data_IF_780183392612
#
_entry.id   IF_780183392612
#
_cell.length_a   1.000
_cell.length_b   1.000
_cell.length_c   1.000
_cell.angle_alpha   90.00
_cell.angle_beta   90.00
_cell.angle_gamma   90.00
#
_symmetry.space_group_name_H-M   'P 1'
#
loop_
_entity.id
_entity.type
_entity.pdbx_description
1 polymer ?
#
# COMPACT_ATOMS: atom_id res chain seq x y z
N UNK A 1 -68.71 22.28 -11.11
CA UNK A 1 -67.36 22.21 -12.56
C UNK A 1 -66.12 22.50 -11.53
N UNK A 2 -66.00 23.07 -10.68
CA UNK A 2 -64.47 23.79 -10.37
C UNK A 2 -63.90 22.75 -9.03
N UNK A 3 -64.52 21.76 -8.11
CA UNK A 3 -64.14 20.99 -7.45
C UNK A 3 -63.57 19.82 -8.31
N UNK A 4 -64.24 19.25 -9.36
CA UNK A 4 -63.76 18.46 -9.94
C UNK A 4 -62.55 18.48 -10.71
N UNK A 5 -62.02 19.72 -11.43
CA UNK A 5 -60.94 20.57 -11.70
C UNK A 5 -59.52 20.26 -10.65
N UNK A 6 -60.28 20.79 -9.44
CA UNK A 6 -59.44 20.61 -8.36
C UNK A 6 -59.06 19.40 -7.73
N UNK A 7 -59.41 18.40 -8.28
CA UNK A 7 -59.22 17.29 -7.91
C UNK A 7 -58.50 16.18 -8.52
N UNK A 8 -58.96 16.72 -10.19
CA UNK A 8 -58.00 16.37 -11.44
C UNK A 8 -56.47 17.06 -10.88
N UNK A 9 -56.23 18.23 -10.62
CA UNK A 9 -55.11 18.86 -10.75
C UNK A 9 -54.15 18.04 -9.46
N UNK A 10 -54.94 18.42 -8.03
CA UNK A 10 -53.95 17.56 -7.26
C UNK A 10 -53.89 16.27 -7.29
N UNK A 11 -54.57 14.97 -8.39
CA UNK A 11 -54.22 13.63 -8.50
C UNK A 11 -52.85 13.88 -9.39
N UNK A 12 -53.03 14.61 -10.40
CA UNK A 12 -52.10 15.14 -11.49
C UNK A 12 -50.87 15.25 -10.94
N UNK A 13 -50.92 16.25 -9.84
CA UNK A 13 -49.58 16.78 -9.00
C UNK A 13 -48.96 15.45 -8.49
N UNK A 14 -49.92 14.36 -7.70
CA UNK A 14 -49.44 13.33 -6.57
C UNK A 14 -49.29 12.49 -7.52
N UNK A 15 -49.11 12.05 -8.62
CA UNK A 15 -49.04 11.24 -9.82
C UNK A 15 -47.07 11.80 -9.72
N UNK A 16 -47.24 12.67 -10.58
CA UNK A 16 -46.21 13.42 -10.81
C UNK A 16 -44.88 13.73 -9.55
N UNK A 17 -45.31 13.96 -8.53
CA UNK A 17 -45.08 13.66 -6.77
C UNK A 17 -44.03 12.44 -7.10
N UNK A 18 -45.08 11.41 -7.18
CA UNK A 18 -44.77 9.99 -7.12
C UNK A 18 -43.63 9.53 -7.60
N UNK A 19 -43.85 10.01 -9.31
CA UNK A 19 -42.91 9.69 -10.37
C UNK A 19 -41.60 9.74 -10.06
N UNK A 20 -41.73 11.15 -9.54
CA UNK A 20 -40.16 11.64 -9.00
C UNK A 20 -39.11 11.54 -7.74
N UNK A 21 -40.03 10.54 -7.28
CA UNK A 21 -39.60 9.41 -6.20
C UNK A 21 -38.76 8.32 -6.19
N UNK A 22 -39.46 7.90 -7.40
CA UNK A 22 -39.06 6.56 -8.17
C UNK A 22 -37.39 6.78 -8.78
N UNK A 23 -37.26 8.61 -9.06
CA UNK A 23 -35.68 8.43 -10.39
C UNK A 23 -34.97 8.88 -8.64
N UNK A 24 -35.44 9.21 -7.80
CA UNK A 24 -33.93 9.34 -6.75
C UNK A 24 -33.84 8.32 -6.11
N UNK A 25 -33.55 6.93 -6.53
CA UNK A 25 -32.88 6.21 -6.09
C UNK A 25 -31.97 5.40 -6.50
N UNK A 26 -30.98 6.29 -7.22
CA UNK A 26 -29.53 5.84 -7.33
C UNK A 26 -28.59 6.07 -6.23
N UNK A 27 -28.50 5.24 -5.31
CA UNK A 27 -28.23 5.38 -4.38
C UNK A 27 -27.17 3.72 -4.56
N UNK A 28 -26.37 4.23 -5.56
CA UNK A 28 -25.30 3.72 -5.94
C UNK A 28 -24.12 3.75 -5.06
N UNK A 29 -24.37 3.34 -4.41
CA UNK A 29 -22.79 3.21 -3.15
C UNK A 29 -21.65 2.88 -3.88
N UNK A 30 -20.77 4.04 -4.16
CA UNK A 30 -19.93 3.64 -5.00
C UNK A 30 -18.70 3.13 -3.80
N UNK A 31 -18.69 1.41 -3.57
CA UNK A 31 -18.03 0.85 -2.53
C UNK A 31 -16.42 0.86 -3.16
N UNK A 32 -15.59 1.92 -3.43
CA UNK A 32 -13.93 1.81 -3.71
C UNK A 32 -14.21 0.38 -2.74
N UNK A 33 -13.04 -0.47 -3.72
CA UNK A 33 -12.68 -2.04 -3.29
C UNK A 33 -10.90 -1.56 -3.34
N UNK A 34 -10.39 -0.10 -3.45
CA UNK A 34 -9.37 -0.04 -4.03
C UNK A 34 -9.00 0.89 -2.62
N UNK A 35 -8.49 0.60 -1.48
CA UNK A 35 -7.93 1.76 -0.40
C UNK A 35 -6.29 1.59 0.01
N UNK A 36 -5.67 2.94 -0.31
CA UNK A 36 -4.78 3.10 -0.37
C UNK A 36 -3.65 2.57 1.25
N UNK A 37 -2.63 2.02 1.08
CA UNK A 37 -1.65 1.57 2.38
C UNK A 37 -0.61 2.76 2.78
N UNK A 38 0.33 2.74 3.33
CA UNK A 38 1.68 3.39 4.16
C UNK A 38 2.22 2.39 4.26
N UNK A 39 3.41 2.51 4.46
CA UNK A 39 4.48 1.85 5.29
C UNK A 39 5.67 2.29 5.77
N UNK A 40 5.63 2.50 7.09
CA UNK A 40 6.05 3.49 8.37
C UNK A 40 7.35 2.38 8.38
N UNK A 41 8.38 3.05 8.42
CA UNK A 41 9.96 2.39 8.65
C UNK A 41 10.73 3.14 9.69
N UNK A 42 11.28 2.73 10.75
CA UNK A 42 12.16 3.17 11.42
C UNK A 42 13.32 3.94 10.68
N UNK A 43 14.48 4.77 11.06
CA UNK A 43 15.59 4.84 10.61
C UNK A 43 17.02 3.60 10.55
N UNK A 44 17.23 3.59 9.57
CA UNK A 44 18.00 2.70 9.56
C UNK A 44 19.26 3.57 9.44
N UNK A 45 20.77 2.68 9.17
CA UNK A 45 22.35 2.83 9.82
C UNK A 45 22.28 3.26 7.73
N UNK A 46 23.37 4.58 7.47
CA UNK A 46 23.49 4.72 6.06
C UNK A 46 24.91 3.83 5.67
N UNK A 47 25.60 3.13 6.56
CA UNK A 47 26.31 2.53 6.37
C UNK A 47 26.56 0.97 6.93
N UNK A 48 26.82 0.18 6.08
CA UNK A 48 27.03 -1.32 7.10
C UNK A 48 28.72 -1.66 6.39
N UNK A 49 28.94 -2.69 7.44
CA UNK A 49 30.27 -3.36 6.74
C UNK A 49 29.85 -4.86 6.32
N UNK A 50 30.91 -5.59 5.94
CA UNK A 50 30.47 -7.16 5.15
C UNK A 50 30.47 -7.56 6.75
N UNK A 51 29.34 -8.63 6.43
CA UNK A 51 28.98 -9.42 7.49
C UNK A 51 28.17 -8.73 8.77
N UNK A 52 28.29 -7.61 8.17
CA UNK A 52 27.22 -7.21 9.14
C UNK A 52 25.70 -7.25 9.32
N UNK A 53 24.68 -7.21 10.13
CA UNK A 53 23.08 -7.35 10.23
C UNK A 53 22.31 -6.20 10.37
N UNK A 54 21.69 -5.25 9.51
CA UNK A 54 20.65 -4.53 10.14
C UNK A 54 19.45 -4.85 10.30
N UNK A 55 18.84 -4.45 11.29
CA UNK A 55 17.13 -4.49 11.25
C UNK A 55 16.75 -3.23 10.76
N UNK A 56 15.57 -3.54 9.96
CA UNK A 56 14.61 -2.96 9.54
C UNK A 56 13.34 -3.10 10.15
N UNK A 57 12.94 -2.37 10.78
CA UNK A 57 11.36 -1.88 11.01
C UNK A 57 10.08 -1.67 10.33
N UNK A 58 9.15 -2.35 9.82
CA UNK A 58 8.31 -2.07 9.09
C UNK A 58 6.99 -1.96 10.05
N UNK A 59 6.01 -1.32 9.56
CA UNK A 59 4.45 -0.92 9.69
C UNK A 59 3.72 -0.69 8.32
N UNK A 60 2.84 -1.54 8.35
CA UNK A 60 1.39 -1.33 7.25
C UNK A 60 0.81 -0.73 7.61
N UNK A 61 0.38 0.66 7.51
CA UNK A 61 -0.85 1.49 7.91
C UNK A 61 -1.70 1.41 6.62
N UNK A 62 -2.72 0.65 6.86
CA UNK A 62 -4.06 0.77 6.18
C UNK A 62 -4.88 2.31 6.08
N UNK A 63 -4.77 2.45 5.48
CA UNK A 63 -5.77 3.80 5.26
C UNK A 63 -7.62 3.80 5.50
N UNK A 64 -8.03 2.29 5.84
CA UNK A 64 -9.30 2.17 6.45
C UNK A 64 -9.21 0.46 6.75
N UNK A 65 -9.77 0.21 7.57
CA UNK A 65 -10.38 -1.50 8.14
C UNK A 65 -10.77 -2.12 7.27
N UNK A 66 -10.43 -3.19 6.19
CA UNK A 66 -10.69 -4.00 5.73
C UNK A 66 -10.24 -5.19 6.05
N UNK A 67 -11.54 -5.89 5.70
CA UNK A 67 -11.95 -7.22 5.89
C UNK A 67 -11.28 -8.11 4.67
N UNK A 68 -10.42 -9.32 4.83
CA UNK A 68 -9.87 -10.13 3.60
C UNK A 68 -8.38 -9.05 3.65
N UNK A 69 -8.21 -7.88 3.64
CA UNK A 69 -7.01 -7.73 3.34
C UNK A 69 -5.86 -8.85 3.19
N UNK A 70 -4.51 -9.09 2.55
CA UNK A 70 -3.47 -9.74 2.23
C UNK A 70 -2.98 -8.93 1.81
N UNK A 71 -1.56 -8.85 2.25
CA UNK A 71 -0.44 -8.15 2.04
C UNK A 71 0.60 -9.06 1.71
N UNK A 72 1.71 -8.91 1.01
CA UNK A 72 2.69 -9.31 0.15
C UNK A 72 4.10 -8.99 0.34
N UNK A 73 5.21 -9.42 0.67
CA UNK A 73 6.23 -8.86 0.26
C UNK A 73 6.81 -9.34 -0.71
N UNK A 74 7.51 -8.60 -1.53
CA UNK A 74 8.73 -8.96 -2.70
C UNK A 74 10.07 -8.27 -2.58
N UNK A 75 11.14 -8.91 -2.89
CA UNK A 75 12.67 -7.90 -2.36
C UNK A 75 13.25 -8.08 -3.82
N UNK A 76 13.92 -7.23 -4.26
CA UNK A 76 15.22 -6.86 -4.88
C UNK A 76 16.48 -6.09 -4.40
N UNK A 77 17.60 -6.90 -5.11
CA UNK A 77 18.58 -6.32 -5.04
C UNK A 77 19.18 -5.76 -6.16
N UNK A 78 19.09 -5.13 -6.47
CA UNK A 78 19.63 -3.93 -7.73
C UNK A 78 21.25 -3.74 -7.71
N UNK A 79 21.96 -3.62 -6.58
CA UNK A 79 23.23 -3.18 -6.25
C UNK A 79 23.94 -4.32 -4.71
N UNK A 80 25.11 -4.44 -4.96
CA UNK A 80 25.76 -5.14 -3.92
C UNK A 80 25.22 -6.42 -4.31
N UNK A 81 25.79 -7.47 -2.64
CA UNK A 81 25.67 -8.73 -2.41
C UNK A 81 25.23 -8.92 -0.88
N UNK A 82 24.17 -9.31 -0.49
CA UNK A 82 23.39 -9.64 0.91
C UNK A 82 22.86 -10.65 0.95
N UNK A 83 21.75 -10.87 1.92
CA UNK A 83 21.16 -11.46 2.26
C UNK A 83 19.60 -11.06 3.43
N UNK A 84 18.49 -11.27 2.74
CA UNK A 84 17.45 -10.63 3.98
C UNK A 84 16.66 -11.22 4.13
N UNK A 85 15.60 -11.53 5.76
CA UNK A 85 15.45 -12.31 5.97
C UNK A 85 14.27 -11.77 6.89
N UNK A 86 13.29 -12.55 7.13
CA UNK A 86 12.61 -12.58 8.15
C UNK A 86 12.77 -12.68 9.64
N UNK A 87 11.82 -11.85 10.19
CA UNK A 87 12.11 -12.39 11.66
C UNK A 87 11.90 -13.64 11.99
N UNK A 88 11.23 -14.37 11.16
CA UNK A 88 10.84 -16.27 12.11
C UNK A 88 11.73 -17.08 11.43
N UNK A 89 13.32 -16.26 10.53
CA UNK A 89 14.33 -16.79 9.70
C UNK A 89 13.96 -17.07 8.64
N UNK A 90 13.26 -17.20 7.80
CA UNK A 90 12.60 -16.95 6.53
C UNK A 90 13.88 -16.39 5.70
N UNK A 91 14.72 -16.92 4.77
CA UNK A 91 15.26 -16.21 3.98
C UNK A 91 14.56 -15.64 2.62
N UNK A 92 14.76 -14.66 2.26
CA UNK A 92 13.62 -13.99 1.02
C UNK A 92 14.50 -14.21 -0.29
N UNK A 93 14.19 -14.59 -1.16
CA UNK A 93 14.81 -14.79 -2.43
C UNK A 93 14.10 -13.56 -3.20
N UNK A 94 15.40 -12.84 -4.42
CA UNK A 94 15.14 -11.66 -4.72
C UNK A 94 13.86 -12.38 -6.11
N UNK A 95 12.64 -11.46 -5.80
CA UNK A 95 11.35 -11.47 -7.01
C UNK A 95 10.18 -12.07 -6.41
N UNK A 96 10.77 -13.64 -5.52
CA UNK A 96 9.93 -14.43 -4.71
C UNK A 96 8.87 -13.26 -4.24
N UNK A 97 7.35 -13.84 -3.89
CA UNK A 97 6.40 -13.34 -2.90
C UNK A 97 6.32 -13.64 -1.54
N UNK A 98 6.45 -13.25 -0.88
CA UNK A 98 6.11 -13.80 0.70
C UNK A 98 4.98 -12.91 1.12
N UNK A 99 3.61 -14.33 1.90
CA UNK A 99 2.47 -13.65 2.82
C UNK A 99 3.26 -13.26 3.84
N UNK A 100 2.80 -11.47 3.97
CA UNK A 100 2.86 -10.98 5.17
C UNK A 100 1.75 -11.22 6.48
N UNK A 101 2.31 -12.40 7.50
CA UNK A 101 0.75 -12.45 8.67
C UNK A 101 0.96 -11.17 9.34
N UNK A 102 1.56 -10.39 9.21
CA UNK A 102 1.24 -9.30 10.31
C UNK A 102 1.58 -7.77 10.02
N UNK A 103 0.74 -6.65 10.33
CA UNK A 103 1.38 -5.67 9.74
C UNK A 103 2.43 -5.31 10.63
N UNK A 104 3.03 -5.80 11.27
CA UNK A 104 4.27 -5.35 11.89
C UNK A 104 5.19 -6.28 11.96
N UNK A 105 6.74 -5.84 11.34
CA UNK A 105 7.24 -7.18 10.99
C UNK A 105 9.06 -6.27 11.24
N UNK A 106 9.80 -7.16 11.07
CA UNK A 106 11.12 -6.36 11.39
C UNK A 106 11.96 -7.67 9.89
N UNK A 107 13.02 -7.28 8.96
CA UNK A 107 13.59 -7.53 8.40
C UNK A 107 14.95 -7.46 8.75
N UNK A 108 16.21 -8.80 8.66
CA UNK A 108 17.27 -8.29 9.10
C UNK A 108 18.09 -8.19 7.56
N UNK A 109 19.03 -7.40 7.25
CA UNK A 109 19.50 -7.35 6.06
C UNK A 109 21.14 -7.20 6.34
N UNK A 110 22.03 -8.65 5.88
CA UNK A 110 23.07 -8.75 6.32
C UNK A 110 24.14 -8.64 5.11
N UNK A 111 24.49 -7.83 5.32
CA UNK A 111 25.63 -7.46 3.91
C UNK A 111 26.59 -8.33 3.84
N UNK A 112 26.90 -8.27 2.65
CA UNK A 112 28.26 -9.78 1.62
C UNK A 112 28.91 -9.07 1.02
N UNK A 113 28.54 -7.58 0.54
CA UNK A 113 30.14 -7.09 -0.25
C UNK A 113 30.58 -6.79 0.69
N UNK A 114 32.03 -6.12 0.00
CA UNK A 114 33.34 -6.13 0.72
C UNK A 114 33.76 -4.97 1.08
N UNK A 115 33.26 -3.52 0.29
CA UNK A 115 33.45 -2.30 0.73
C UNK A 115 32.44 -1.48 -0.42
N UNK A 116 31.32 -1.91 -0.87
CA UNK A 116 30.78 -1.55 -2.43
C UNK A 116 29.75 -0.98 -1.37
N UNK A 117 28.71 0.15 -2.39
CA UNK A 117 27.90 0.59 -2.17
C UNK A 117 26.52 -1.01 -2.42
N UNK A 118 25.59 -0.43 -1.53
CA UNK A 118 24.40 -1.51 -1.59
C UNK A 118 22.67 -0.96 -1.96
N UNK A 119 22.21 -1.56 -2.73
CA UNK A 119 20.88 -1.10 -2.83
C UNK A 119 19.62 -2.33 -2.58
N UNK A 120 18.64 -2.02 -1.58
CA UNK A 120 18.22 -2.72 -1.91
C UNK A 120 15.99 -2.39 -1.70
N UNK A 121 15.46 -3.39 -2.89
CA UNK A 121 13.98 -2.57 -3.08
C UNK A 121 12.95 -3.77 -2.17
N UNK A 122 12.18 -3.01 -1.94
CA UNK A 122 11.14 -3.86 -1.18
C UNK A 122 10.04 -3.30 -1.30
N UNK A 123 9.23 -4.33 -2.07
CA UNK A 123 8.08 -4.30 -3.02
C UNK A 123 6.70 -4.64 -1.78
N UNK A 124 5.85 -3.61 -1.45
CA UNK A 124 4.85 -4.16 -0.70
C UNK A 124 3.35 -4.16 -1.75
N UNK A 125 2.88 -5.15 -1.71
CA UNK A 125 1.82 -5.31 -2.62
C UNK A 125 0.64 -6.10 -2.07
N UNK A 126 -0.66 -5.57 -2.11
CA UNK A 126 -2.12 -6.07 -1.54
C UNK A 126 -2.62 -6.79 -2.46
N UNK A 127 -3.92 -7.50 -1.75
CA UNK A 127 -4.71 -7.87 -3.37
C UNK A 127 -5.54 -7.36 -3.48
N UNK A 128 -5.40 -6.22 -3.57
CA UNK A 128 -6.48 -5.26 -4.92
C UNK A 128 -5.99 -4.36 -5.84
N UNK A 129 -4.39 -5.00 -5.85
CA UNK A 129 -3.13 -4.06 -7.26
C UNK A 129 -3.00 -2.89 -6.16
N UNK A 130 -2.90 -2.59 -4.83
CA UNK A 130 -1.88 -0.82 -4.80
C UNK A 130 -0.72 -1.82 -4.28
N UNK A 131 0.35 -0.95 -4.44
CA UNK A 131 2.01 -1.15 -4.63
C UNK A 131 2.58 -0.06 -3.97
N UNK A 132 3.44 -0.24 -2.50
CA UNK A 132 4.32 0.46 -2.32
C UNK A 132 5.82 -0.12 -2.22
N UNK A 133 6.72 0.91 -2.78
CA UNK A 133 8.01 0.50 -2.63
C UNK A 133 9.02 1.83 -2.05
N UNK A 134 9.87 0.58 -1.02
CA UNK A 134 10.84 1.28 0.00
C UNK A 134 12.42 0.97 -0.68
N UNK A 135 13.35 2.22 -1.12
CA UNK A 135 14.41 1.57 -0.93
C UNK A 135 15.24 1.97 -0.12
N UNK A 136 16.47 1.30 0.18
CA UNK A 136 17.48 1.69 1.20
C UNK A 136 18.43 1.11 -0.01
N UNK A 137 19.21 2.32 1.05
CA UNK A 137 21.15 2.40 -0.03
C UNK A 137 21.48 2.39 1.59
N UNK A 138 22.69 1.45 1.18
CA UNK A 138 23.75 1.69 2.26
C UNK A 138 24.92 1.64 1.41
N UNK A 139 26.05 2.50 2.31
CA UNK A 139 27.65 3.31 1.78
C UNK A 139 27.27 3.71 0.68
N UNK A 140 25.47 4.43 0.18
CA UNK A 140 25.88 4.99 -1.20
C UNK A 140 26.48 6.50 -1.25
N UNK A 141 27.57 7.03 -2.06
CA UNK A 141 27.93 8.40 -2.04
C UNK A 141 26.70 9.14 -2.52
N UNK A 142 26.33 9.91 -1.48
CA UNK A 142 25.22 11.37 -1.90
C UNK A 142 25.53 12.07 -2.98
N UNK A 143 25.99 11.92 -3.77
CA UNK A 143 26.29 12.57 -5.55
C UNK A 143 25.00 11.75 -5.98
N UNK A 144 24.37 11.04 -6.04
CA UNK A 144 23.37 9.99 -6.79
C UNK A 144 22.09 10.28 -6.17
N UNK A 145 21.77 10.92 -4.58
CA UNK A 145 20.63 11.42 -4.06
C UNK A 145 19.70 11.96 -4.44
N UNK A 146 19.78 12.69 -5.46
CA UNK A 146 18.76 13.83 -6.07
C UNK A 146 17.91 13.17 -7.08
N UNK A 147 17.31 12.66 -6.93
CA UNK A 147 15.90 12.06 -7.04
C UNK A 147 14.67 13.01 -6.69
N UNK A 148 14.27 13.98 -7.26
CA UNK A 148 13.54 14.63 -6.83
C UNK A 148 12.06 13.91 -6.66
N UNK A 149 11.88 14.08 -5.21
CA UNK A 149 10.37 13.44 -4.90
C UNK A 149 9.46 14.25 -5.09
N UNK A 150 8.80 13.52 -6.62
CA UNK A 150 7.50 13.86 -7.21
C UNK A 150 6.70 14.39 -6.35
N UNK A 151 6.02 15.48 -6.13
CA UNK A 151 4.59 16.29 -6.10
C UNK A 151 3.69 15.59 -6.51
#
# INVERSE_FOLDING_TARGET
MKRKILDCMMAACCLAAALFCLVSCDCGLDVRQEYPFTVETMPVADGIANGETVEIRLEIRPEGNFAGTVYTLRYFQPDGKGSLKMEDGTVLKPNDRYLLNERRFRLYYTSQSADDSQTIDLYFEDNWGNMRQLTYGFNVNDAENNVPDNE
#
